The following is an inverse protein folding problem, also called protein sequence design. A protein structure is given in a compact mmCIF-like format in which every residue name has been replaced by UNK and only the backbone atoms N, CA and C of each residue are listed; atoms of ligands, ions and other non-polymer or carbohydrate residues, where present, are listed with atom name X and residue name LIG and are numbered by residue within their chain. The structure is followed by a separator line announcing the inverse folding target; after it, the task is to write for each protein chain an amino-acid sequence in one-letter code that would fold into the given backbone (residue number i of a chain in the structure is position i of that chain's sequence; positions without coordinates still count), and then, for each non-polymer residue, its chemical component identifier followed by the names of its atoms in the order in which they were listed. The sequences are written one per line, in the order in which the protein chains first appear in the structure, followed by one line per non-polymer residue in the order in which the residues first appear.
data_IF_323079374699
#
_entry.id   IF_323079374699
#
_cell.length_a   1.000
_cell.length_b   1.000
_cell.length_c   1.000
_cell.angle_alpha   90.00
_cell.angle_beta   90.00
_cell.angle_gamma   90.00
#
_symmetry.space_group_name_H-M   'P 1'
#
loop_
_entity.id
_entity.type
_entity.pdbx_description
1 polymer ?
#
# COMPACT_ATOMS: atom_id res chain seq x y z
N UNK A 1 98.63 -44.25 100.75
CA UNK A 1 98.39 -45.03 99.66
C UNK A 1 96.99 -44.74 99.42
N UNK A 2 96.29 -43.73 99.92
CA UNK A 2 94.99 -43.41 100.05
C UNK A 2 94.32 -42.50 98.45
N UNK A 3 95.46 -41.48 98.06
CA UNK A 3 95.14 -40.81 96.98
C UNK A 3 94.87 -41.24 95.68
N UNK A 4 95.98 -42.28 95.30
CA UNK A 4 95.31 -42.81 93.45
C UNK A 4 94.12 -43.66 93.71
N UNK A 5 93.49 -44.42 94.95
CA UNK A 5 92.30 -44.99 94.60
C UNK A 5 91.19 -43.63 94.75
N UNK A 6 91.15 -42.75 95.36
CA UNK A 6 89.70 -41.58 95.08
C UNK A 6 90.51 -41.08 93.65
N UNK A 7 91.23 -40.87 93.14
CA UNK A 7 91.48 -40.42 91.76
C UNK A 7 90.87 -41.12 90.82
N UNK A 8 91.16 -42.73 90.82
CA UNK A 8 90.87 -43.81 89.78
C UNK A 8 89.11 -43.77 90.09
N UNK A 9 88.29 -43.13 91.17
CA UNK A 9 87.41 -43.35 91.12
C UNK A 9 86.81 -42.40 90.70
N UNK A 10 87.40 -40.89 91.33
CA UNK A 10 87.15 -39.78 90.05
C UNK A 10 86.50 -40.37 88.75
N UNK A 11 87.81 -40.20 88.31
CA UNK A 11 88.18 -40.88 86.66
C UNK A 11 87.41 -41.66 86.10
N UNK A 12 86.92 -42.53 86.67
CA UNK A 12 85.44 -43.51 86.45
C UNK A 12 84.11 -43.02 86.81
N UNK A 13 84.00 -42.02 87.67
CA UNK A 13 82.94 -41.45 87.64
C UNK A 13 83.00 -40.70 86.76
N UNK A 14 83.73 -39.74 85.97
CA UNK A 14 84.07 -38.32 85.12
C UNK A 14 83.50 -39.40 84.16
N UNK A 15 84.56 -40.70 83.94
CA UNK A 15 84.04 -41.20 82.07
C UNK A 15 82.91 -41.69 82.04
N UNK A 16 82.13 -42.25 83.04
CA UNK A 16 80.52 -43.02 83.07
C UNK A 16 79.86 -41.66 83.04
N UNK A 17 79.87 -39.93 83.88
CA UNK A 17 79.02 -39.53 83.50
C UNK A 17 78.97 -38.53 82.24
N UNK A 18 80.39 -38.33 81.56
CA UNK A 18 80.79 -38.15 80.44
C UNK A 18 79.81 -38.67 78.66
N UNK A 19 80.37 -40.46 79.31
CA UNK A 19 79.17 -41.13 78.38
C UNK A 19 78.18 -41.50 78.62
N UNK A 20 77.38 -40.77 80.05
CA UNK A 20 75.99 -40.94 79.88
C UNK A 20 75.42 -39.30 79.42
N UNK A 21 76.58 -37.97 79.62
CA UNK A 21 75.78 -37.24 78.99
C UNK A 21 75.73 -37.07 77.17
N UNK A 22 76.93 -37.65 76.59
CA UNK A 22 77.52 -38.24 75.50
C UNK A 22 76.16 -38.45 74.54
N UNK A 23 75.99 -39.80 75.63
CA UNK A 23 74.50 -40.60 75.34
C UNK A 23 73.18 -39.09 75.03
N UNK A 24 73.11 -38.62 76.22
CA UNK A 24 71.99 -38.02 76.37
C UNK A 24 71.88 -37.04 75.08
N UNK A 25 72.91 -36.11 74.75
CA UNK A 25 73.72 -35.32 74.09
C UNK A 25 73.12 -35.68 72.22
N UNK A 26 73.65 -37.16 71.84
CA UNK A 26 72.85 -37.75 70.76
C UNK A 26 71.50 -38.15 70.78
N UNK A 27 70.91 -38.08 71.71
CA UNK A 27 69.55 -38.13 71.82
C UNK A 27 68.76 -37.06 71.62
N UNK A 28 68.74 -36.15 71.99
CA UNK A 28 68.57 -34.90 71.99
C UNK A 28 68.57 -34.01 70.78
N UNK A 29 69.87 -34.75 69.87
CA UNK A 29 69.85 -33.86 68.78
C UNK A 29 69.43 -34.87 67.66
N UNK A 30 69.42 -36.01 67.89
CA UNK A 30 68.23 -36.86 66.68
C UNK A 30 66.36 -36.71 67.51
N UNK A 31 66.51 -36.04 68.22
CA UNK A 31 64.79 -35.65 68.51
C UNK A 31 64.81 -34.43 68.01
N UNK A 32 65.57 -33.59 68.21
CA UNK A 32 65.75 -32.42 67.42
C UNK A 32 65.72 -31.87 66.10
N UNK A 33 65.98 -33.34 65.07
CA UNK A 33 65.97 -33.22 63.99
C UNK A 33 64.23 -34.16 63.35
N UNK A 34 63.99 -34.90 63.89
CA UNK A 34 62.75 -35.57 64.19
C UNK A 34 61.41 -34.06 64.08
N UNK A 35 61.95 -33.70 64.53
CA UNK A 35 60.51 -32.09 65.01
C UNK A 35 60.52 -31.44 63.95
N UNK A 36 62.31 -30.95 63.45
CA UNK A 36 62.40 -30.20 62.45
C UNK A 36 61.92 -30.59 61.42
N UNK A 37 62.04 -32.02 61.37
CA UNK A 37 61.67 -32.59 60.17
C UNK A 37 59.97 -32.83 60.00
N UNK A 38 59.24 -33.00 60.94
CA UNK A 38 58.06 -32.91 61.16
C UNK A 38 57.35 -31.67 61.07
N UNK A 39 57.96 -30.06 61.60
CA UNK A 39 57.43 -29.07 61.18
C UNK A 39 57.66 -28.82 59.83
N UNK A 40 58.51 -29.08 59.34
CA UNK A 40 58.69 -29.24 57.78
C UNK A 40 57.59 -29.55 57.54
N UNK A 41 56.94 -30.62 57.31
CA UNK A 41 56.49 -31.58 56.68
C UNK A 41 54.59 -31.16 56.85
N UNK A 42 54.85 -30.38 57.83
CA UNK A 42 53.22 -30.19 58.53
C UNK A 42 52.98 -28.42 58.11
N UNK A 43 54.17 -27.74 57.73
CA UNK A 43 53.74 -26.32 57.08
C UNK A 43 53.49 -26.70 55.43
N UNK A 44 54.73 -27.85 54.81
CA UNK A 44 54.47 -27.83 53.96
C UNK A 44 52.90 -28.82 53.24
N UNK A 45 52.03 -29.40 54.21
CA UNK A 45 50.70 -30.32 54.35
C UNK A 45 49.97 -28.94 54.44
N UNK A 46 49.84 -28.33 55.62
CA UNK A 46 49.16 -27.10 55.36
C UNK A 46 49.30 -26.04 53.96
N UNK A 47 50.26 -25.85 53.00
CA UNK A 47 50.52 -25.12 52.16
C UNK A 47 49.48 -26.03 51.14
N UNK A 48 49.55 -27.14 51.07
CA UNK A 48 49.18 -27.79 50.27
C UNK A 48 47.51 -27.80 50.09
N UNK A 49 47.33 -27.73 51.74
CA UNK A 49 45.83 -27.62 52.18
C UNK A 49 45.20 -26.29 51.51
N UNK A 50 46.37 -25.16 51.92
CA UNK A 50 45.13 -24.23 51.47
C UNK A 50 45.58 -23.82 49.91
N UNK A 51 46.77 -24.59 49.39
CA UNK A 51 46.30 -24.65 47.24
C UNK A 51 44.91 -25.26 47.20
N UNK A 52 45.00 -26.09 47.78
CA UNK A 52 43.76 -27.57 47.48
C UNK A 52 42.06 -26.32 47.55
N UNK A 53 42.25 -25.77 48.86
CA UNK A 53 40.65 -24.95 49.19
C UNK A 53 40.87 -23.64 48.14
N UNK A 54 42.04 -22.85 47.52
CA UNK A 54 41.70 -21.96 46.22
C UNK A 54 41.13 -22.50 45.03
N UNK A 55 42.38 -23.80 44.49
CA UNK A 55 41.68 -24.80 43.47
C UNK A 55 39.94 -25.09 43.49
N UNK A 56 39.92 -25.36 44.21
CA UNK A 56 38.15 -26.06 44.87
C UNK A 56 37.05 -24.89 44.65
N UNK A 57 37.95 -23.20 45.50
CA UNK A 57 36.63 -22.27 45.28
C UNK A 57 36.57 -22.11 43.86
N UNK A 58 37.97 -22.04 43.27
CA UNK A 58 38.02 -21.42 41.94
C UNK A 58 37.55 -22.20 40.41
N UNK A 59 37.44 -24.10 40.66
CA UNK A 59 36.27 -24.64 40.07
C UNK A 59 34.97 -25.12 40.13
N UNK A 60 34.51 -24.62 41.61
CA UNK A 60 33.24 -23.61 41.95
C UNK A 60 32.95 -22.45 41.12
N UNK A 61 33.28 -21.48 41.21
CA UNK A 61 33.34 -20.05 40.39
C UNK A 61 33.09 -20.80 38.81
N UNK A 62 34.14 -21.20 38.26
CA UNK A 62 33.85 -21.71 37.02
C UNK A 62 33.43 -22.25 36.45
N UNK A 63 32.04 -23.63 37.58
CA UNK A 63 31.15 -24.42 37.23
C UNK A 63 30.23 -23.33 37.10
N UNK A 64 30.39 -22.69 37.97
CA UNK A 64 28.76 -21.42 38.34
C UNK A 64 28.52 -20.81 36.88
N UNK A 65 29.63 -20.32 36.54
CA UNK A 65 29.26 -19.29 35.15
C UNK A 65 29.56 -20.44 34.37
N UNK A 66 30.09 -21.46 34.12
CA UNK A 66 29.46 -22.46 32.75
C UNK A 66 28.07 -22.59 32.59
N UNK A 67 27.22 -23.04 34.16
CA UNK A 67 25.99 -23.33 33.55
C UNK A 67 25.22 -22.06 33.90
N UNK A 68 25.90 -20.71 33.82
CA UNK A 68 24.98 -19.85 33.43
C UNK A 68 25.04 -19.08 32.18
N UNK A 69 26.26 -19.46 31.63
CA UNK A 69 26.76 -18.84 30.09
C UNK A 69 25.74 -20.31 29.45
N UNK A 70 25.43 -21.60 30.02
CA UNK A 70 24.62 -22.76 29.18
C UNK A 70 23.40 -22.17 29.22
N UNK A 71 22.61 -21.29 30.21
CA UNK A 71 21.39 -20.58 30.37
C UNK A 71 21.18 -19.73 29.22
N UNK A 72 21.83 -19.11 29.65
CA UNK A 72 21.96 -17.92 28.48
C UNK A 72 21.97 -17.93 27.30
N UNK A 73 22.38 -19.27 26.51
CA UNK A 73 22.99 -19.86 25.34
C UNK A 73 21.37 -20.08 25.05
N UNK A 74 20.92 -21.31 25.41
CA UNK A 74 19.51 -21.96 25.74
C UNK A 74 18.57 -20.57 25.31
N UNK A 75 18.17 -19.50 26.46
CA UNK A 75 17.58 -18.54 26.22
C UNK A 75 17.86 -18.11 24.98
N UNK A 76 18.87 -17.59 24.71
CA UNK A 76 19.08 -17.05 23.05
C UNK A 76 18.44 -17.81 22.23
N UNK A 77 18.78 -18.69 22.20
CA UNK A 77 18.61 -19.80 21.31
C UNK A 77 17.09 -20.25 21.04
N UNK A 78 16.25 -20.12 22.08
CA UNK A 78 14.84 -19.98 22.09
C UNK A 78 14.21 -18.51 21.65
N UNK A 79 15.11 -17.95 21.77
CA UNK A 79 14.52 -16.45 21.35
C UNK A 79 14.25 -16.15 20.26
N UNK A 80 15.68 -16.56 19.53
CA UNK A 80 16.03 -16.80 18.09
C UNK A 80 14.69 -17.39 16.96
N UNK A 81 14.63 -18.96 17.67
CA UNK A 81 13.85 -19.58 17.12
C UNK A 81 12.44 -18.65 16.73
N UNK A 82 11.95 -18.30 18.23
CA UNK A 82 10.39 -17.35 18.38
C UNK A 82 10.71 -16.42 17.21
N UNK A 83 11.64 -15.80 16.98
CA UNK A 83 11.62 -14.73 16.17
C UNK A 83 11.96 -15.02 14.97
N UNK A 84 12.40 -16.17 14.34
CA UNK A 84 12.49 -16.94 12.60
C UNK A 84 10.58 -17.03 12.61
N UNK A 85 10.29 -17.82 13.16
CA UNK A 85 8.80 -18.27 13.31
C UNK A 85 7.74 -17.04 13.12
N UNK A 86 8.49 -15.96 13.88
CA UNK A 86 6.94 -14.97 13.51
C UNK A 86 7.53 -14.44 12.40
N UNK A 87 8.72 -14.17 11.94
CA UNK A 87 9.18 -13.28 10.75
C UNK A 87 8.98 -14.18 9.51
N UNK A 88 8.33 -15.38 9.86
CA UNK A 88 8.30 -15.90 8.67
C UNK A 88 6.75 -16.12 8.67
N UNK A 89 6.00 -16.30 9.35
CA UNK A 89 4.49 -15.94 9.66
C UNK A 89 4.05 -14.64 9.08
N UNK A 90 4.94 -13.24 9.84
CA UNK A 90 4.88 -12.06 8.89
C UNK A 90 4.86 -11.98 7.40
N UNK A 91 6.20 -13.08 6.92
CA UNK A 91 6.18 -13.33 5.48
C UNK A 91 5.04 -13.45 4.68
N UNK A 92 4.33 -14.48 5.24
CA UNK A 92 3.61 -15.38 4.57
C UNK A 92 2.13 -14.50 4.93
N UNK A 93 1.89 -13.58 5.82
CA UNK A 93 0.69 -13.37 6.10
C UNK A 93 0.58 -11.74 4.78
N UNK A 94 1.87 -10.90 4.81
CA UNK A 94 2.09 -10.01 3.68
C UNK A 94 1.73 -10.48 2.24
N UNK A 95 2.34 -11.84 2.23
CA UNK A 95 2.27 -13.00 0.75
C UNK A 95 0.80 -13.17 0.57
N UNK A 96 0.30 -13.51 1.07
CA UNK A 96 -1.34 -13.60 1.39
C UNK A 96 -2.51 -12.25 1.02
N UNK A 97 -1.99 -11.26 2.10
CA UNK A 97 -2.37 -9.87 1.50
C UNK A 97 -2.70 -9.04 -0.04
N UNK A 98 -1.31 -9.33 -0.22
CA UNK A 98 -0.94 -9.21 -1.73
C UNK A 98 -0.98 -9.66 -2.65
N UNK A 99 -1.74 -11.19 -2.42
CA UNK A 99 -2.09 -12.03 -3.61
C UNK A 99 -3.75 -11.61 -3.41
N UNK A 100 -4.27 -11.44 -2.39
CA UNK A 100 -5.88 -11.12 -2.31
C UNK A 100 -5.45 -9.84 -3.08
N UNK A 101 -5.35 -8.70 -2.85
CA UNK A 101 -5.29 -7.16 -3.31
C UNK A 101 -4.59 -7.12 -4.48
N UNK A 102 -4.03 -8.00 -5.44
CA UNK A 102 -3.95 -8.46 -6.66
C UNK A 102 -5.19 -8.95 -7.47
N UNK A 103 -5.86 -10.26 -6.81
CA UNK A 103 -7.17 -10.52 -7.38
C UNK A 103 -8.06 -9.19 -7.08
N UNK A 104 -7.95 -8.59 -6.29
CA UNK A 104 -9.68 -7.53 -6.20
C UNK A 104 -9.05 -6.70 -7.75
N UNK A 105 -8.02 -6.12 -7.64
CA UNK A 105 -7.67 -5.08 -8.75
C UNK A 105 -7.44 -5.98 -10.20
N UNK A 106 -7.78 -6.90 -10.15
CA UNK A 106 -7.53 -7.93 -11.58
C UNK A 106 -9.18 -8.68 -11.54
N UNK A 107 -10.22 -8.86 -11.03
CA UNK A 107 -11.79 -8.81 -11.02
C UNK A 107 -12.14 -7.25 -11.48
N UNK A 108 -11.36 -6.02 -10.43
CA UNK A 108 -11.90 -4.62 -10.94
C UNK A 108 -11.32 -4.19 -12.74
N UNK A 109 -10.02 -4.69 -13.03
CA UNK A 109 -9.48 -4.38 -14.55
C UNK A 109 -10.81 -5.28 -15.43
N UNK A 110 -11.24 -6.40 -14.75
CA UNK A 110 -12.25 -7.12 -15.42
C UNK A 110 -13.08 -6.33 -15.62
N UNK A 111 -14.22 -6.11 -14.88
CA UNK A 111 -15.44 -5.65 -14.94
C UNK A 111 -15.43 -4.42 -15.63
N UNK A 112 -13.88 -3.22 -15.59
CA UNK A 112 -14.19 -2.14 -16.48
C UNK A 112 -13.80 -2.62 -17.68
N UNK A 113 -12.99 -3.46 -18.01
CA UNK A 113 -12.84 -3.82 -19.29
C UNK A 113 -14.53 -4.36 -20.12
N UNK A 114 -14.85 -5.01 -19.33
CA UNK A 114 -16.38 -5.44 -19.93
C UNK A 114 -17.12 -4.23 -19.81
N UNK A 115 -17.67 -3.17 -19.29
CA UNK A 115 -18.09 -1.96 -19.15
C UNK A 115 -17.65 -1.07 -20.54
N UNK A 116 -16.54 -1.12 -21.04
CA UNK A 116 -15.87 -0.58 -22.05
C UNK A 116 -16.32 -1.09 -23.13
N UNK A 117 -16.37 -2.17 -23.11
CA UNK A 117 -16.69 -3.47 -24.18
C UNK A 117 -18.11 -3.11 -24.71
N UNK A 118 -18.73 -2.97 -23.79
CA UNK A 118 -20.70 -2.50 -23.73
C UNK A 118 -20.57 -1.44 -24.41
N UNK A 119 -20.16 -0.18 -23.66
CA UNK A 119 -20.31 1.11 -24.25
C UNK A 119 -19.67 1.65 -25.45
N UNK A 120 -18.56 0.72 -25.62
CA UNK A 120 -17.80 0.94 -27.18
C UNK A 120 -18.98 0.32 -28.59
N UNK A 121 -19.65 -0.77 -28.31
CA UNK A 121 -20.49 -1.90 -28.99
C UNK A 121 -21.91 -0.73 -29.04
N UNK A 122 -22.05 -0.53 -27.94
CA UNK A 122 -23.29 1.34 -27.74
C UNK A 122 -22.97 2.07 -28.97
N UNK A 123 -21.70 2.94 -28.84
CA UNK A 123 -21.52 3.79 -29.77
C UNK A 123 -21.01 3.71 -30.79
N UNK A 124 -20.74 2.05 -31.20
CA UNK A 124 -20.87 2.03 -32.69
C UNK A 124 -22.44 1.91 -33.53
N UNK A 125 -22.94 0.99 -32.34
CA UNK A 125 -24.81 1.05 -33.13
C UNK A 125 -24.84 2.02 -33.13
N UNK A 126 -25.02 3.09 -32.60
CA UNK A 126 -25.81 4.66 -32.82
C UNK A 126 -24.50 5.17 -33.97
N UNK A 127 -23.29 5.51 -33.90
CA UNK A 127 -22.84 5.75 -34.90
C UNK A 127 -23.30 5.10 -36.48
N UNK A 128 -23.84 3.41 -36.73
CA UNK A 128 -24.30 3.07 -37.57
C UNK A 128 -25.88 3.89 -37.64
N UNK A 129 -26.76 3.39 -36.49
CA UNK A 129 -27.83 4.53 -36.85
C UNK A 129 -27.45 5.41 -37.23
N UNK A 130 -27.02 6.67 -37.31
CA UNK A 130 -26.62 7.97 -37.68
C UNK A 130 -26.36 8.02 -38.92
N UNK A 131 -25.74 6.99 -39.54
CA UNK A 131 -25.20 6.79 -40.65
C UNK A 131 -26.35 6.61 -41.62
N UNK A 132 -26.84 5.62 -41.31
CA UNK A 132 -28.59 5.15 -42.04
C UNK A 132 -29.27 6.30 -41.74
N UNK A 133 -29.61 6.99 -40.89
CA UNK A 133 -29.99 8.03 -40.89
C UNK A 133 -29.81 9.33 -41.79
N UNK A 134 -28.69 9.36 -41.54
CA UNK A 134 -27.84 10.82 -42.95
C UNK A 134 -28.20 9.67 -44.31
N UNK A 135 -28.00 8.44 -44.91
CA UNK A 135 -27.89 7.83 -46.02
C UNK A 135 -29.35 8.23 -46.19
N UNK A 136 -30.87 7.69 -45.79
CA UNK A 136 -31.91 7.78 -45.84
C UNK A 136 -32.58 9.67 -45.72
N UNK A 137 -32.09 10.32 -45.11
CA UNK A 137 -32.21 11.64 -45.73
C UNK A 137 -31.91 12.15 -46.78
N UNK A 138 -30.83 11.70 -47.02
CA UNK A 138 -30.48 12.33 -48.47
C UNK A 138 -30.77 11.61 -49.86
N UNK A 139 -31.35 10.26 -49.45
CA UNK A 139 -32.46 9.38 -50.80
C UNK A 139 -33.54 10.13 -50.70
N UNK A 140 -34.31 10.70 -49.82
CA UNK A 140 -35.25 11.54 -49.68
C UNK A 140 -35.43 12.81 -50.01
N UNK A 141 -33.91 13.86 -49.89
CA UNK A 141 -33.92 15.01 -51.00
C UNK A 141 -33.73 14.74 -52.42
N UNK A 142 -32.91 13.62 -52.54
CA UNK A 142 -32.96 12.99 -54.10
C UNK A 142 -34.60 12.90 -55.08
N UNK A 143 -35.28 12.28 -54.32
CA UNK A 143 -36.78 11.76 -54.53
C UNK A 143 -37.52 13.33 -54.86
N UNK A 144 -37.32 13.70 -53.77
CA UNK A 144 -38.24 15.13 -53.53
C UNK A 144 -37.92 16.41 -54.34
N UNK A 145 -36.74 16.18 -54.57
CA UNK A 145 -36.04 17.27 -55.79
C UNK A 145 -36.48 16.25 -57.54
N UNK A 146 -36.59 15.15 -57.51
CA UNK A 146 -36.78 14.05 -58.60
C UNK A 146 -38.29 14.48 -58.97
N UNK A 147 -39.40 14.84 -57.84
CA UNK A 147 -40.71 14.61 -57.68
C UNK A 147 -41.10 16.27 -57.97
N UNK A 148 -40.21 16.91 -57.93
CA UNK A 148 -40.44 18.64 -58.13
C UNK A 148 -40.72 18.60 -59.67
N UNK A 149 -38.86 18.03 -59.80
CA UNK A 149 -38.52 18.15 -61.64
C UNK A 149 -40.00 17.71 -62.41
N UNK A 150 -40.70 16.49 -62.34
CA UNK A 150 -41.61 15.97 -62.57
C UNK A 150 -43.24 16.72 -62.92
N UNK A 151 -43.71 17.80 -61.66
CA UNK A 151 -44.19 18.03 -61.38
C UNK A 151 -44.29 19.53 -62.25
N UNK A 152 -42.99 20.16 -62.82
CA UNK A 152 -42.72 21.46 -63.30
C UNK A 152 -42.68 21.42 -64.88
N UNK A 153 -42.63 19.79 -64.92
CA UNK A 153 -42.54 19.36 -66.83
C UNK A 153 -44.43 19.06 -66.63
N UNK A 154 -45.20 18.30 -65.81
CA UNK A 154 -46.74 17.90 -66.37
C UNK A 154 -47.23 20.07 -66.24
N UNK A 155 -46.59 20.83 -65.65
CA UNK A 155 -47.13 22.06 -65.05
C UNK A 155 -47.61 22.86 -66.45
N UNK A 156 -45.90 22.57 -67.01
CA UNK A 156 -45.38 22.93 -68.65
C UNK A 156 -46.39 22.75 -69.59
N UNK A 157 -46.65 21.18 -69.58
CA UNK A 157 -47.74 20.61 -69.98
C UNK A 157 -48.58 20.99 -70.65
N UNK A 158 -49.18 21.23 -69.21
CA UNK A 158 -50.63 21.89 -68.93
C UNK A 158 -50.70 23.45 -69.10
N UNK A 159 -49.79 24.19 -69.37
CA UNK A 159 -49.93 25.65 -69.93
C UNK A 159 -50.20 25.18 -71.23
N UNK A 160 -48.86 24.70 -71.77
CA UNK A 160 -49.26 24.24 -73.51
C UNK A 160 -50.12 23.83 -73.99
N UNK A 161 -51.09 22.79 -73.32
CA UNK A 161 -52.47 22.46 -73.65
C UNK A 161 -53.29 23.70 -73.72
N UNK A 162 -53.20 24.22 -72.11
CA UNK A 162 -54.36 25.55 -72.38
C UNK A 162 -54.19 26.53 -73.26
N UNK A 163 -53.29 26.92 -73.40
CA UNK A 163 -52.71 27.72 -74.48
C UNK A 163 -53.23 27.25 -76.07
N UNK A 164 -53.22 25.71 -75.83
CA UNK A 164 -53.71 24.76 -77.45
C UNK A 164 -55.43 25.52 -77.74
N UNK A 165 -55.74 24.82 -76.66
CA UNK A 165 -57.59 25.00 -76.43
C UNK A 165 -58.15 26.47 -76.73
N UNK A 166 -57.21 27.69 -75.82
CA UNK A 166 -57.82 29.16 -76.32
C UNK A 166 -57.52 29.10 -78.04
N UNK A 167 -56.25 29.22 -78.50
CA UNK A 167 -56.34 28.99 -80.04
C UNK A 167 -57.11 28.40 -80.83
N UNK A 168 -57.80 27.35 -80.52
CA UNK A 168 -58.62 26.49 -81.26
C UNK A 168 -60.19 27.03 -80.81
N UNK A 169 -60.32 27.64 -79.57
CA UNK A 169 -62.00 28.04 -79.92
C UNK A 169 -62.25 29.37 -80.67
N UNK A 170 -63.07 29.45 -81.41
CA UNK A 170 -63.81 30.27 -82.29
C UNK A 170 -64.56 31.15 -81.36
N UNK A 171 -64.18 32.68 -81.53
CA UNK A 171 -64.71 33.54 -80.83
C UNK A 171 -66.56 33.83 -80.56
N UNK A 172 -66.59 33.37 -79.03
CA UNK A 172 -67.95 34.24 -79.11
C UNK A 172 -68.16 33.92 -77.57
N UNK A 173 -67.69 34.71 -76.29
CA UNK A 173 -69.19 35.13 -75.62
C UNK A 173 -68.38 36.16 -74.44
N UNK A 174 -68.47 37.28 -74.59
CA UNK A 174 -68.87 38.20 -73.14
C UNK A 174 -69.78 37.57 -73.00
N UNK A 175 -69.36 36.47 -71.44
CA UNK A 175 -69.52 36.43 -70.01
C UNK A 175 -68.60 37.36 -69.47
N UNK A 176 -69.57 38.19 -68.29
CA UNK A 176 -68.82 38.69 -67.09
C UNK A 176 -68.34 37.88 -66.42
N UNK A 177 -67.21 37.35 -66.24
CA UNK A 177 -66.86 36.76 -64.82
C UNK A 177 -66.54 37.62 -64.06
N UNK A 178 -67.47 37.89 -62.80
CA UNK A 178 -67.59 38.52 -61.77
C UNK A 178 -66.32 37.73 -61.21
N UNK A 179 -65.03 38.58 -60.78
CA UNK A 179 -64.30 38.40 -60.13
C UNK A 179 -64.82 38.04 -58.92
N UNK A 180 -65.08 37.11 -58.49
CA UNK A 180 -65.46 36.65 -57.25
C UNK A 180 -64.20 36.55 -55.97
N UNK A 181 -63.10 37.35 -56.07
CA UNK A 181 -62.26 37.50 -55.02
C UNK A 181 -63.04 38.14 -53.77
N UNK A 182 -63.53 36.97 -53.38
CA UNK A 182 -63.97 37.15 -52.12
C UNK A 182 -63.10 36.38 -51.25
N UNK A 183 -62.32 36.83 -50.52
CA UNK A 183 -61.91 37.06 -48.85
C UNK A 183 -61.35 35.11 -49.06
N UNK A 184 -60.35 34.86 -49.16
CA UNK A 184 -59.73 33.67 -49.15
C UNK A 184 -58.40 33.43 -48.76
N UNK A 185 -57.66 34.52 -48.80
CA UNK A 185 -56.06 34.83 -48.52
C UNK A 185 -56.10 35.83 -47.37
N UNK A 186 -56.53 35.09 -46.02
CA UNK A 186 -56.23 36.46 -45.00
C UNK A 186 -55.79 35.01 -43.71
N UNK A 187 -56.41 33.55 -43.98
CA UNK A 187 -56.19 32.51 -42.71
C UNK A 187 -55.35 32.06 -42.51
N UNK A 188 -54.39 32.13 -43.44
CA UNK A 188 -52.94 30.81 -43.11
C UNK A 188 -51.75 32.07 -43.31
N UNK A 189 -51.64 33.06 -42.51
CA UNK A 189 -50.48 33.76 -42.05
C UNK A 189 -50.40 34.36 -40.53
N UNK A 190 -51.31 33.30 -40.09
CA UNK A 190 -51.52 33.12 -38.60
C UNK A 190 -50.46 32.00 -37.82
N UNK A 191 -48.95 32.13 -38.03
CA UNK A 191 -48.10 31.87 -37.19
C UNK A 191 -46.46 32.01 -37.74
N UNK A 192 -46.16 33.20 -38.14
CA UNK A 192 -44.60 32.87 -38.31
C UNK A 192 -44.38 34.74 -38.06
N UNK A 193 -44.75 34.98 -37.18
CA UNK A 193 -44.11 36.42 -36.48
C UNK A 193 -43.53 36.37 -35.52
N UNK A 194 -41.89 35.56 -35.76
CA UNK A 194 -40.83 35.56 -34.58
C UNK A 194 -40.20 36.98 -35.27
N UNK A 195 -40.65 37.64 -34.34
CA UNK A 195 -39.49 39.31 -34.38
C UNK A 195 -38.13 39.26 -34.17
N UNK A 196 -37.58 39.76 -35.30
CA UNK A 196 -36.05 40.36 -35.02
C UNK A 196 -36.18 40.63 -33.46
N UNK A 197 -36.49 40.17 -32.64
CA UNK A 197 -35.80 40.63 -31.53
C UNK A 197 -33.65 40.44 -31.47
N UNK A 198 -33.68 41.86 -31.61
CA UNK A 198 -32.24 42.58 -30.76
C UNK A 198 -31.55 41.11 -29.70
N UNK A 199 -30.43 40.97 -30.44
CA UNK A 199 -29.89 40.11 -29.73
C UNK A 199 -29.16 40.29 -27.50
N UNK A 200 -30.36 39.16 -27.72
CA UNK A 200 -30.96 39.18 -26.19
C UNK A 200 -29.34 38.86 -25.28
N UNK A 201 -29.18 39.17 -24.00
CA UNK A 201 -28.08 38.74 -23.65
C UNK A 201 -28.27 37.36 -23.27
N UNK A 202 -27.15 36.70 -23.05
CA UNK A 202 -27.17 34.81 -23.47
C UNK A 202 -27.23 34.38 -21.97
N UNK A 203 -28.53 34.09 -21.75
CA UNK A 203 -28.77 33.67 -20.51
C UNK A 203 -28.35 32.17 -20.58
N UNK A 204 -27.31 32.26 -19.63
CA UNK A 204 -25.61 31.30 -19.54
C UNK A 204 -26.93 30.20 -19.12
N UNK A 205 -27.09 29.20 -20.07
CA UNK A 205 -27.99 27.89 -19.18
C UNK A 205 -27.27 26.63 -18.14
N UNK A 206 -26.35 27.36 -17.68
CA UNK A 206 -25.39 27.03 -16.34
C UNK A 206 -25.90 28.04 -15.14
N UNK A 207 -26.68 28.85 -14.91
CA UNK A 207 -26.89 29.36 -13.87
C UNK A 207 -28.21 28.96 -13.11
N UNK A 208 -29.01 28.12 -13.83
CA UNK A 208 -30.21 27.37 -13.41
C UNK A 208 -29.55 25.76 -12.39
N UNK A 209 -28.16 25.47 -12.70
CA UNK A 209 -27.64 24.56 -12.22
C UNK A 209 -26.98 24.84 -11.28
N UNK A 210 -27.00 24.14 -9.62
CA UNK A 210 -25.72 24.32 -8.66
C UNK A 210 -24.87 23.31 -8.29
N UNK A 211 -23.85 23.64 -7.77
CA UNK A 211 -22.84 22.56 -7.52
C UNK A 211 -22.67 22.74 -5.76
N UNK A 212 -22.38 21.59 -5.35
CA UNK A 212 -21.41 21.89 -3.29
C UNK A 212 -20.53 21.52 -3.50
N UNK A 213 -19.98 22.01 -2.23
CA UNK A 213 -18.37 21.80 -1.68
C UNK A 213 -18.87 20.63 -0.99
N UNK A 214 -18.15 19.45 -1.34
CA UNK A 214 -18.41 17.79 -0.46
C UNK A 214 -17.69 18.34 1.30
N UNK A 215 -17.09 18.92 1.45
CA UNK A 215 -16.83 19.12 2.74
C UNK A 215 -17.71 20.04 3.90
N UNK A 216 -18.17 21.18 2.84
CA UNK A 216 -19.26 22.06 4.25
C UNK A 216 -20.52 22.52 3.20
N UNK A 217 -20.74 21.70 2.29
CA UNK A 217 -21.84 21.96 1.50
C UNK A 217 -22.53 22.94 1.04
N UNK A 218 -21.57 24.30 0.96
CA UNK A 218 -21.64 25.24 0.33
C UNK A 218 -22.57 25.19 -0.86
N UNK A 219 -23.18 25.54 -1.38
CA UNK A 219 -23.76 25.98 -2.67
C UNK A 219 -23.46 27.09 -3.62
N UNK A 220 -22.89 26.82 -4.76
CA UNK A 220 -22.79 27.59 -6.01
C UNK A 220 -23.39 27.30 -7.13
N UNK A 221 -23.50 28.87 -7.77
CA UNK A 221 -24.09 28.52 -9.43
C UNK A 221 -22.91 27.95 -10.34
N UNK A 222 -23.91 26.71 -11.49
CA UNK A 222 -22.58 26.28 -11.96
C UNK A 222 -21.82 27.69 -12.74
N UNK A 223 -22.01 28.62 -13.39
CA UNK A 223 -21.23 30.08 -13.80
C UNK A 223 -19.99 29.94 -12.75
N UNK A 224 -20.41 30.11 -11.54
CA UNK A 224 -18.85 30.12 -10.53
C UNK A 224 -18.44 29.11 -9.82
N UNK A 225 -18.32 28.51 -11.10
CA UNK A 225 -17.22 26.63 -10.36
C UNK A 225 -15.95 26.90 -10.01
N UNK A 226 -15.12 28.43 -10.74
CA UNK A 226 -13.82 28.63 -10.52
C UNK A 226 -13.82 29.08 -8.81
N UNK A 227 -14.86 29.61 -8.34
CA UNK A 227 -14.92 30.23 -6.95
C UNK A 227 -15.32 28.86 -6.01
N UNK A 228 -15.77 28.24 -6.41
CA UNK A 228 -16.27 26.56 -5.91
C UNK A 228 -14.94 25.80 -5.85
N UNK A 229 -13.86 25.66 -6.90
CA UNK A 229 -12.75 25.01 -6.70
C UNK A 229 -11.97 25.80 -5.56
N UNK A 230 -11.24 27.01 -5.95
CA UNK A 230 -10.99 27.76 -4.80
C UNK A 230 -11.35 27.51 -3.45
N UNK A 231 -12.76 27.63 -3.20
CA UNK A 231 -13.04 27.21 -2.10
C UNK A 231 -12.85 25.83 -1.50
N UNK A 232 -13.05 24.84 -1.93
CA UNK A 232 -12.63 23.30 -1.86
C UNK A 232 -11.18 23.00 -1.55
N UNK A 233 -10.34 23.92 -1.88
CA UNK A 233 -8.74 23.60 -1.83
C UNK A 233 -8.58 24.41 -0.57
N UNK A 234 -9.09 25.72 -0.28
CA UNK A 234 -9.24 25.96 1.05
C UNK A 234 -10.12 25.28 2.53
N UNK A 235 -11.05 24.61 1.94
CA UNK A 235 -12.07 23.59 3.03
C UNK A 235 -11.61 22.14 3.14
N UNK A 236 -10.30 21.67 2.32
CA UNK A 236 -9.75 20.88 2.17
C UNK A 236 -8.65 20.69 3.44
N UNK A 237 -8.03 21.88 3.14
CA UNK A 237 -6.89 22.47 4.29
C UNK A 237 -7.21 22.50 5.80
#
# INVERSE_FOLDING_TARGET
MAHIGDLQQQVANAKQTQAKESISDAKEDKQKYYDRLLLTAKKDLEGERQISAQLNSELSALQTKYEEKKKELENVSASLKSQRESEKGQREDERRRFKEKMLRLKDELDFYREKYEEEKNKNCDLSNQIRKCTSDLENGKIDQQNVQQQLNKVLKELRKTREQITKLEPGKCDVYFVDSSYNFASDFNGKLNLQEEQPSPKLNLLDDSFLECPSCRVVYPTSQHRELLAHIDLCTS
#
